data_IF_652724990463
#
_entry.id   IF_652724990463
#
_cell.length_a   1.000
_cell.length_b   1.000
_cell.length_c   1.000
_cell.angle_alpha   90.00
_cell.angle_beta   90.00
_cell.angle_gamma   90.00
#
_symmetry.space_group_name_H-M   'P 1'
#
loop_
_entity.id
_entity.type
_entity.pdbx_description
1 polymer ?
#
# COMPACT_ATOMS: atom_id res chain seq x y z
N UNK A 1 -34.54 -0.55 -19.67
CA UNK A 1 -32.97 -0.01 -19.27
C UNK A 1 -32.91 1.16 -19.94
N UNK A 2 -33.45 2.03 -21.04
CA UNK A 2 -32.60 3.27 -22.23
C UNK A 2 -32.84 3.96 -21.04
N UNK A 3 -34.19 4.09 -20.32
CA UNK A 3 -34.40 5.19 -19.12
C UNK A 3 -33.21 5.89 -18.47
N UNK A 4 -32.78 4.47 -17.63
CA UNK A 4 -31.45 4.67 -16.72
C UNK A 4 -30.19 4.84 -17.28
N UNK A 5 -30.14 4.56 -18.49
CA UNK A 5 -28.51 4.63 -19.25
C UNK A 5 -28.96 6.18 -19.77
N UNK A 6 -29.75 6.84 -20.37
CA UNK A 6 -29.73 7.72 -20.11
C UNK A 6 -30.05 8.90 -19.53
N UNK A 7 -30.44 8.83 -18.34
CA UNK A 7 -30.83 9.74 -17.04
C UNK A 7 -29.24 9.36 -16.56
N UNK A 8 -28.73 8.45 -16.20
CA UNK A 8 -27.43 8.54 -15.99
C UNK A 8 -26.14 9.46 -16.92
N UNK A 9 -26.19 8.83 -17.66
CA UNK A 9 -25.25 9.90 -18.48
C UNK A 9 -25.64 10.93 -18.69
N UNK A 10 -26.94 11.58 -18.59
CA UNK A 10 -27.31 13.04 -18.33
C UNK A 10 -26.92 13.69 -17.17
N UNK A 11 -26.78 12.66 -16.28
CA UNK A 11 -26.39 13.63 -14.73
C UNK A 11 -25.07 12.82 -14.47
N UNK A 12 -24.54 12.26 -15.17
CA UNK A 12 -22.81 12.37 -14.67
C UNK A 12 -22.04 13.48 -15.37
N UNK A 13 -22.61 13.87 -16.71
CA UNK A 13 -22.03 15.44 -17.61
C UNK A 13 -22.38 16.81 -16.70
N UNK A 14 -23.09 16.30 -15.36
CA UNK A 14 -23.23 17.63 -14.57
C UNK A 14 -22.19 17.40 -13.50
N UNK A 15 -22.84 16.36 -12.78
CA UNK A 15 -22.30 16.09 -11.04
C UNK A 15 -22.20 14.40 -10.91
N UNK A 16 -20.85 14.28 -10.25
CA UNK A 16 -21.03 12.83 -9.59
C UNK A 16 -22.16 12.41 -9.14
N UNK A 17 -22.09 11.28 -8.63
CA UNK A 17 -23.48 10.54 -8.04
C UNK A 17 -23.67 10.98 -6.54
N UNK A 18 -24.36 11.44 -5.94
CA UNK A 18 -24.88 11.54 -4.67
C UNK A 18 -23.98 10.92 -3.65
N UNK A 19 -23.79 9.52 -3.41
CA UNK A 19 -22.94 8.27 -3.51
C UNK A 19 -21.49 9.11 -3.16
N UNK A 20 -20.99 9.48 -4.32
CA UNK A 20 -19.24 9.82 -4.53
C UNK A 20 -19.27 11.03 -3.88
N UNK A 21 -20.33 12.13 -3.52
CA UNK A 21 -20.27 12.96 -3.18
C UNK A 21 -19.90 13.13 -1.45
N UNK A 22 -21.05 11.85 -0.97
CA UNK A 22 -20.94 11.68 0.52
C UNK A 22 -19.72 11.21 0.83
N UNK A 23 -18.79 10.45 0.19
CA UNK A 23 -18.00 9.85 0.07
C UNK A 23 -17.05 10.19 0.20
N UNK A 24 -16.39 11.59 -0.86
CA UNK A 24 -15.62 12.38 -0.42
C UNK A 24 -15.40 13.66 0.30
N UNK A 25 -16.94 13.91 0.89
CA UNK A 25 -17.51 14.67 2.13
C UNK A 25 -16.82 13.77 3.62
N UNK A 26 -17.31 12.59 3.36
CA UNK A 26 -16.91 12.08 4.86
C UNK A 26 -15.10 11.46 4.68
N UNK A 27 -13.89 11.86 3.35
CA UNK A 27 -12.84 11.84 3.08
C UNK A 27 -12.99 10.24 3.50
N UNK A 28 -13.61 9.17 3.03
CA UNK A 28 -13.42 7.75 3.05
C UNK A 28 -12.16 7.71 1.60
N UNK A 29 -11.77 6.75 2.00
CA UNK A 29 -10.69 6.08 0.88
C UNK A 29 -11.21 5.11 0.02
N UNK A 30 -11.65 5.77 -1.46
CA UNK A 30 -12.62 4.65 -2.37
C UNK A 30 -11.47 4.44 -3.27
N UNK A 31 -11.74 3.41 -3.85
CA UNK A 31 -10.98 3.01 -4.89
C UNK A 31 -11.88 2.73 -5.91
N UNK A 32 -12.19 3.44 -7.21
CA UNK A 32 -13.07 3.69 -7.76
C UNK A 32 -13.05 2.15 -9.15
N UNK A 33 -13.98 1.67 -10.02
CA UNK A 33 -13.97 0.72 -10.83
C UNK A 33 -12.71 0.82 -12.14
N UNK A 34 -12.26 1.97 -12.07
CA UNK A 34 -11.91 2.09 -13.82
C UNK A 34 -10.76 3.52 -13.12
N UNK A 35 -9.31 3.80 -13.38
CA UNK A 35 -9.12 4.71 -13.46
C UNK A 35 -9.04 5.28 -14.38
N UNK A 36 -9.24 6.80 -13.49
CA UNK A 36 -9.37 8.13 -14.89
C UNK A 36 -8.02 8.47 -15.70
N UNK A 37 -8.69 8.71 -17.08
CA UNK A 37 -7.70 8.75 -18.32
C UNK A 37 -5.96 9.36 -18.11
N UNK A 38 -6.38 10.00 -17.38
CA UNK A 38 -4.53 10.63 -17.18
C UNK A 38 -3.39 9.87 -16.15
N UNK A 39 -4.38 9.06 -15.31
CA UNK A 39 -3.50 8.16 -14.92
C UNK A 39 -2.77 7.13 -15.25
N UNK A 40 -3.14 6.63 -16.74
CA UNK A 40 -2.79 5.97 -17.52
C UNK A 40 -1.17 5.75 -17.93
N UNK A 41 -0.86 7.46 -17.25
CA UNK A 41 0.93 7.71 -17.95
C UNK A 41 1.76 7.89 -16.51
N UNK A 42 1.03 7.76 -15.49
CA UNK A 42 1.81 7.42 -13.85
C UNK A 42 2.61 5.64 -13.57
N UNK A 43 3.27 5.49 -13.63
CA UNK A 43 3.98 4.61 -13.12
C UNK A 43 4.37 4.50 -11.92
N UNK A 44 3.90 2.81 -11.18
CA UNK A 44 4.48 2.75 -9.86
C UNK A 44 5.66 2.92 -9.22
N UNK A 45 6.58 3.16 -10.23
CA UNK A 45 7.90 3.92 -9.74
C UNK A 45 7.84 5.32 -8.98
N UNK A 46 7.38 6.23 -9.86
CA UNK A 46 6.35 7.66 -9.33
C UNK A 46 6.22 7.56 -8.35
N UNK A 47 4.88 6.90 -8.05
CA UNK A 47 4.42 6.94 -6.71
C UNK A 47 5.04 6.32 -5.82
N UNK A 48 5.82 5.66 -5.81
CA UNK A 48 6.89 4.66 -4.78
C UNK A 48 8.02 6.15 -4.36
N UNK A 49 8.28 6.58 -5.52
CA UNK A 49 8.87 7.96 -4.87
C UNK A 49 9.07 8.79 -4.25
N UNK A 50 7.14 9.29 -4.42
CA UNK A 50 6.77 10.67 -4.21
C UNK A 50 6.42 9.53 -2.35
N UNK A 51 6.28 8.68 -2.40
CA UNK A 51 5.95 8.02 -0.54
C UNK A 51 7.04 7.94 0.36
N UNK A 52 6.90 8.50 1.55
CA UNK A 52 7.89 8.14 2.47
C UNK A 52 8.28 6.31 2.75
N UNK A 53 10.07 6.51 3.05
CA UNK A 53 10.93 5.24 3.02
C UNK A 53 9.97 4.27 3.63
N UNK A 54 10.30 2.98 3.22
CA UNK A 54 8.84 1.76 3.83
C UNK A 54 9.93 1.71 4.36
N UNK A 55 9.64 0.86 6.04
CA UNK A 55 9.82 0.60 6.98
C UNK A 55 9.89 -1.79 6.40
N UNK A 56 10.92 -1.83 6.82
CA UNK A 56 11.44 -3.15 6.60
C UNK A 56 11.56 -4.40 7.73
N UNK A 57 11.28 -5.45 7.39
CA UNK A 57 11.67 -6.24 8.67
C UNK A 57 12.71 -7.03 8.06
N UNK A 58 13.92 -7.90 8.57
CA UNK A 58 14.66 -9.00 7.85
C UNK A 58 13.61 -10.14 8.15
N UNK A 59 14.20 -11.62 7.62
CA UNK A 59 13.38 -12.75 7.98
C UNK A 59 13.91 -12.98 9.46
N UNK A 60 15.25 -13.08 9.47
CA UNK A 60 15.23 -12.96 11.40
C UNK A 60 15.53 -11.70 11.75
N UNK A 61 15.52 -11.01 12.99
CA UNK A 61 14.98 -9.74 13.11
C UNK A 61 15.11 -9.88 14.70
N UNK A 62 15.96 -8.89 15.16
CA UNK A 62 16.09 -8.87 16.89
C UNK A 62 14.28 -8.45 17.65
N UNK A 63 13.67 -8.99 18.74
CA UNK A 63 12.73 -8.24 19.27
C UNK A 63 13.10 -7.08 19.70
N UNK A 64 13.98 -6.34 20.03
CA UNK A 64 13.98 -4.88 20.36
C UNK A 64 13.44 -3.90 19.15
N UNK A 65 13.65 -4.58 17.97
CA UNK A 65 13.67 -3.65 16.76
C UNK A 65 12.34 -3.77 16.57
N UNK A 66 11.70 -4.86 16.48
CA UNK A 66 10.18 -5.32 16.11
C UNK A 66 9.45 -4.32 17.10
N UNK A 67 9.56 -4.80 18.47
CA UNK A 67 9.20 -3.62 19.25
C UNK A 67 8.99 -2.29 19.24
N UNK A 68 10.39 -1.36 18.56
CA UNK A 68 10.92 0.12 18.20
C UNK A 68 9.71 -0.01 17.03
N UNK A 69 9.69 -0.60 16.06
CA UNK A 69 9.28 -0.61 14.74
C UNK A 69 7.46 -0.39 15.22
N UNK A 70 6.93 -1.22 15.87
CA UNK A 70 5.28 -1.28 16.50
C UNK A 70 4.90 -0.33 16.92
N UNK A 71 6.20 0.49 18.13
CA UNK A 71 5.65 1.82 18.44
C UNK A 71 5.92 3.18 17.71
N UNK A 72 6.47 3.01 17.35
CA UNK A 72 6.93 4.19 15.92
C UNK A 72 6.50 4.30 14.48
N UNK A 73 6.23 3.62 14.29
CA UNK A 73 5.00 3.39 12.83
C UNK A 73 3.65 2.99 13.42
N UNK A 74 2.80 3.63 12.55
CA UNK A 74 1.26 3.14 12.39
C UNK A 74 0.86 2.13 11.35
N UNK A 75 1.82 1.82 10.87
CA UNK A 75 1.79 0.61 9.71
C UNK A 75 1.21 -0.76 9.87
N UNK A 76 -0.01 -1.47 9.15
CA UNK A 76 -0.60 -2.54 9.56
C UNK A 76 0.44 -3.64 9.14
N UNK A 77 1.30 -3.57 8.21
CA UNK A 77 2.15 -4.37 7.09
C UNK A 77 3.37 -4.10 6.85
N UNK A 78 4.42 -5.14 7.23
CA UNK A 78 5.98 -4.87 7.06
C UNK A 78 6.36 -6.25 6.06
N UNK A 79 6.94 -5.50 4.56
CA UNK A 79 7.51 -6.38 3.96
C UNK A 79 9.00 -7.01 4.79
N UNK A 80 8.77 -7.84 4.69
CA UNK A 80 9.95 -9.09 5.06
C UNK A 80 10.76 -9.43 3.88
N UNK A 81 12.27 -9.13 4.23
CA UNK A 81 13.39 -8.96 2.98
C UNK A 81 14.14 -9.73 3.51
N UNK A 82 15.22 -10.47 2.85
CA UNK A 82 16.66 -11.05 3.20
C UNK A 82 17.29 -10.40 2.41
N UNK A 83 18.67 -10.16 3.44
CA UNK A 83 19.67 -9.52 2.70
C UNK A 83 20.80 -10.57 2.61
N UNK A 84 20.72 -11.12 0.83
CA UNK A 84 20.93 -11.87 0.45
C UNK A 84 22.74 -11.80 0.59
N UNK A 85 22.99 -12.99 1.15
CA UNK A 85 24.45 -13.05 1.82
C UNK A 85 25.40 -13.23 0.55
N UNK A 86 25.40 -12.66 -0.07
CA UNK A 86 26.52 -12.72 -2.15
C UNK A 86 26.60 -11.64 -2.47
N UNK A 87 27.38 -10.92 -2.72
CA UNK A 87 28.22 -10.22 -3.39
C UNK A 87 28.34 -11.34 -4.85
N UNK A 88 27.33 -11.37 -6.12
CA UNK A 88 28.35 -11.79 -7.33
C UNK A 88 28.68 -10.53 -8.06
N UNK A 89 29.91 -10.49 -8.03
CA UNK A 89 30.11 -9.49 -8.82
C UNK A 89 29.80 -8.64 -9.89
N UNK A 90 29.34 -7.23 -9.50
CA UNK A 90 29.01 -6.68 -11.22
C UNK A 90 27.55 -6.10 -10.73
N UNK A 91 26.53 -6.49 -9.60
CA UNK A 91 25.37 -5.82 -9.92
C UNK A 91 25.53 -4.77 -8.49
N UNK A 92 25.20 -3.55 -8.88
CA UNK A 92 25.32 -2.51 -7.50
C UNK A 92 24.13 -2.70 -6.52
N UNK A 93 24.63 -3.10 -5.33
CA UNK A 93 24.09 -3.21 -3.94
C UNK A 93 23.19 -4.45 -3.91
N UNK A 94 23.56 -5.01 -2.22
CA UNK A 94 23.10 -6.65 -2.46
C UNK A 94 21.52 -7.01 -2.62
N UNK A 95 21.13 -7.65 -3.65
CA UNK A 95 19.97 -7.67 -3.91
C UNK A 95 19.24 -8.33 -2.37
N UNK A 96 18.16 -6.88 -2.55
CA UNK A 96 16.93 -7.29 -1.33
C UNK A 96 16.17 -8.02 -1.94
N UNK A 97 15.86 -9.83 -1.35
CA UNK A 97 14.84 -9.87 -2.41
C UNK A 97 13.66 -10.29 -1.21
N UNK A 98 12.61 -9.91 -2.28
CA UNK A 98 11.51 -9.96 -1.00
C UNK A 98 10.79 -11.54 -1.01
N UNK A 99 10.97 -11.56 0.80
CA UNK A 99 10.26 -13.17 1.05
C UNK A 99 9.20 -13.35 1.27
N UNK A 100 8.60 -12.20 1.66
CA UNK A 100 6.92 -12.23 1.86
C UNK A 100 6.50 -10.73 2.77
N UNK A 101 5.42 -10.55 3.60
CA UNK A 101 4.75 -9.80 4.18
C UNK A 101 4.19 -10.56 5.27
N UNK A 102 4.43 -9.55 6.61
CA UNK A 102 3.87 -9.93 8.07
C UNK A 102 3.05 -9.03 8.27
N UNK A 103 1.88 -9.23 8.95
CA UNK A 103 1.08 -8.20 9.68
C UNK A 103 1.45 -7.69 11.07
N UNK A 104 0.83 -6.57 11.45
CA UNK A 104 1.16 -6.10 12.81
C UNK A 104 0.19 -6.91 13.64
N UNK A 105 -0.55 -7.48 13.33
CA UNK A 105 -1.32 -8.36 13.88
C UNK A 105 -0.94 -9.44 14.98
N UNK A 106 0.26 -10.31 13.53
CA UNK A 106 0.72 -11.15 13.44
C UNK A 106 1.74 -10.98 14.57
N UNK A 107 2.65 -10.43 14.80
CA UNK A 107 3.83 -9.64 15.41
C UNK A 107 3.47 -9.61 16.86
N UNK A 108 2.26 -8.78 16.65
CA UNK A 108 1.53 -8.51 18.12
C UNK A 108 1.11 -9.83 18.90
N UNK A 109 0.31 -10.95 18.46
CA UNK A 109 0.04 -12.11 18.82
C UNK A 109 1.01 -12.77 19.64
N UNK A 110 2.31 -13.09 18.30
CA UNK A 110 3.57 -13.70 19.09
C UNK A 110 3.82 -12.95 19.98
N UNK A 111 4.44 -11.53 20.07
CA UNK A 111 4.74 -11.24 21.18
C UNK A 111 4.55 -11.25 22.29
N UNK A 112 2.41 -11.57 22.61
CA UNK A 112 2.21 -11.59 23.88
C UNK A 112 1.56 -13.20 24.48
N UNK A 113 2.27 -14.45 23.45
CA UNK A 113 2.36 -15.38 23.53
C UNK A 113 3.62 -16.20 24.69
N UNK A 114 4.65 -15.00 24.66
CA UNK A 114 6.00 -15.11 25.74
C UNK A 114 5.16 -13.89 26.51
#
# INVERSE_FOLDING_TARGET
MFILLIAKTVGDCFNPSVYEIILHLKGLPFLDAHPEPWIRNLTVEELADAKPALVILCGEEKVPRIVEVLKNTTHNGFPVVDQGFFPLVGLPIGAKELKGLILKAHLVAMLRKK
#
